data_IF_635889558510
#
_entry.id   IF_635889558510
#
_cell.length_a   1.000
_cell.length_b   1.000
_cell.length_c   1.000
_cell.angle_alpha   90.00
_cell.angle_beta   90.00
_cell.angle_gamma   90.00
#
_symmetry.space_group_name_H-M   'P 1'
#
loop_
_entity.id
_entity.type
_entity.pdbx_description
1 polymer ?
#
# COMPACT_ATOMS: atom_id res chain seq x y z
N UNK A 1 39.21 -28.65 -13.66
CA UNK A 1 38.95 -27.57 -14.96
C UNK A 1 37.88 -28.43 -15.15
N UNK A 2 36.26 -27.56 -14.86
CA UNK A 2 35.88 -27.84 -15.48
C UNK A 2 34.95 -27.06 -16.22
N UNK A 3 34.86 -27.66 -17.58
CA UNK A 3 34.20 -27.08 -18.89
C UNK A 3 33.03 -26.65 -18.31
N UNK A 4 32.97 -25.44 -18.85
CA UNK A 4 31.93 -24.69 -18.45
C UNK A 4 31.14 -24.42 -20.15
N UNK A 5 30.30 -25.51 -20.27
CA UNK A 5 29.64 -25.75 -21.54
C UNK A 5 28.67 -24.87 -21.98
N UNK A 6 29.02 -23.89 -22.64
CA UNK A 6 28.33 -22.80 -22.74
C UNK A 6 26.98 -22.73 -24.01
N UNK A 7 26.10 -23.89 -23.69
CA UNK A 7 24.51 -23.55 -24.23
C UNK A 7 24.08 -23.00 -22.78
N UNK A 8 23.89 -21.85 -22.53
CA UNK A 8 23.16 -21.03 -22.24
C UNK A 8 21.43 -21.07 -22.99
N UNK A 9 20.90 -21.54 -22.52
CA UNK A 9 18.99 -22.41 -23.58
C UNK A 9 19.05 -20.88 -23.70
N UNK A 10 18.55 -20.18 -24.61
CA UNK A 10 17.86 -19.33 -25.12
C UNK A 10 16.74 -18.71 -24.07
N UNK A 11 16.92 -17.72 -24.11
CA UNK A 11 15.67 -16.86 -22.50
C UNK A 11 14.30 -17.47 -23.18
N UNK A 12 13.78 -17.68 -22.04
CA UNK A 12 12.11 -18.34 -22.53
C UNK A 12 11.59 -17.51 -22.10
N UNK A 13 10.34 -16.55 -22.97
CA UNK A 13 9.19 -16.14 -22.46
C UNK A 13 8.05 -17.11 -22.39
N UNK A 14 7.45 -17.13 -21.59
CA UNK A 14 6.09 -17.67 -21.17
C UNK A 14 4.92 -16.83 -21.59
N UNK A 15 3.97 -17.32 -22.25
CA UNK A 15 2.87 -17.04 -23.28
C UNK A 15 1.70 -17.93 -22.80
N UNK A 16 0.34 -17.45 -23.26
CA UNK A 16 -0.76 -18.49 -23.15
C UNK A 16 -0.87 -19.47 -24.24
N UNK A 17 0.24 -19.24 -25.40
CA UNK A 17 0.32 -20.31 -26.68
C UNK A 17 1.11 -21.89 -25.61
N UNK A 18 2.37 -21.34 -25.21
CA UNK A 18 3.27 -22.33 -24.97
C UNK A 18 3.86 -22.75 -23.18
N UNK A 19 2.66 -21.89 -22.40
CA UNK A 19 2.63 -22.00 -21.18
C UNK A 19 1.92 -23.75 -20.63
N UNK A 20 1.07 -24.04 -21.84
CA UNK A 20 0.01 -25.24 -21.38
C UNK A 20 0.78 -26.63 -20.61
N UNK A 21 2.13 -26.82 -21.00
CA UNK A 21 2.77 -28.30 -20.37
C UNK A 21 3.21 -27.92 -18.73
N UNK A 22 3.10 -26.47 -18.37
CA UNK A 22 3.66 -26.02 -17.25
C UNK A 22 2.57 -26.00 -16.20
N UNK A 23 1.52 -25.96 -16.73
CA UNK A 23 -0.03 -25.80 -16.06
C UNK A 23 -0.61 -26.80 -15.35
N UNK A 24 -0.38 -26.99 -13.56
CA UNK A 24 -0.09 -27.76 -12.80
C UNK A 24 -0.61 -27.17 -11.47
N UNK A 25 -0.98 -27.94 -10.34
CA UNK A 25 -1.71 -27.54 -9.18
C UNK A 25 -0.29 -26.96 -8.50
N UNK A 26 1.06 -27.27 -8.54
CA UNK A 26 2.17 -26.78 -8.14
C UNK A 26 3.34 -27.08 -9.30
N UNK A 27 3.00 -25.28 -9.13
CA UNK A 27 4.11 -25.10 -10.27
C UNK A 27 5.30 -24.89 -10.42
N UNK A 28 6.01 -25.43 -11.04
CA UNK A 28 7.36 -25.01 -11.44
C UNK A 28 8.02 -24.58 -12.54
N UNK A 29 8.07 -23.39 -12.89
CA UNK A 29 8.59 -22.85 -14.17
C UNK A 29 9.67 -23.04 -14.51
N UNK A 30 10.68 -23.41 -15.87
CA UNK A 30 12.12 -23.74 -16.06
C UNK A 30 13.05 -22.82 -15.88
N UNK A 31 13.97 -23.36 -15.60
CA UNK A 31 15.28 -22.05 -15.32
C UNK A 31 15.81 -21.29 -16.11
N UNK A 32 15.38 -21.48 -17.55
CA UNK A 32 15.81 -20.48 -18.75
C UNK A 32 14.37 -19.61 -18.49
N UNK A 33 13.60 -19.39 -18.14
CA UNK A 33 12.04 -18.68 -17.94
C UNK A 33 12.19 -17.28 -17.36
N UNK A 34 12.80 -16.03 -18.09
CA UNK A 34 12.61 -15.06 -17.81
C UNK A 34 11.88 -13.85 -17.99
N UNK A 35 10.68 -14.43 -18.39
CA UNK A 35 9.51 -13.72 -18.32
C UNK A 35 8.21 -14.21 -18.94
N UNK A 36 7.27 -13.73 -17.71
CA UNK A 36 5.72 -14.44 -18.19
C UNK A 36 5.53 -13.24 -18.99
N UNK A 37 4.47 -13.26 -20.22
CA UNK A 37 3.64 -12.35 -20.70
C UNK A 37 2.44 -12.27 -19.97
N UNK A 38 1.95 -11.04 -20.58
CA UNK A 38 0.47 -10.67 -20.01
C UNK A 38 -0.33 -11.83 -20.16
N UNK A 39 -1.85 -11.61 -19.00
CA UNK A 39 -2.53 -12.88 -19.12
C UNK A 39 -2.29 -14.17 -19.26
N UNK A 40 -0.93 -14.68 -19.31
CA UNK A 40 -0.52 -16.33 -19.67
C UNK A 40 -1.26 -16.97 -18.45
N UNK A 41 -1.24 -17.30 -17.63
CA UNK A 41 -2.03 -17.64 -16.24
C UNK A 41 -3.65 -17.23 -16.63
N UNK A 42 -4.20 -16.17 -16.87
CA UNK A 42 -5.39 -15.26 -16.36
C UNK A 42 -6.44 -16.39 -16.11
N UNK A 43 -7.12 -16.65 -15.02
CA UNK A 43 -8.29 -17.26 -14.68
C UNK A 43 -8.12 -18.79 -14.37
N UNK A 44 -6.80 -19.56 -14.17
CA UNK A 44 -6.22 -20.39 -13.86
C UNK A 44 -6.32 -21.21 -12.48
N UNK A 45 -7.39 -21.51 -12.64
CA UNK A 45 -7.68 -22.06 -10.41
C UNK A 45 -7.21 -23.21 -10.48
N UNK A 46 -6.62 -24.08 -11.87
CA UNK A 46 -5.67 -25.18 -11.03
C UNK A 46 -4.39 -24.84 -10.30
N UNK A 47 -3.94 -23.59 -10.24
CA UNK A 47 -2.92 -22.94 -10.20
C UNK A 47 -3.07 -23.29 -8.67
N UNK A 48 -2.59 -23.46 -7.60
CA UNK A 48 -1.98 -23.70 -6.11
C UNK A 48 -0.87 -22.54 -5.36
N UNK A 49 0.47 -23.72 -6.26
CA UNK A 49 1.20 -22.50 -5.71
C UNK A 49 2.34 -22.21 -7.20
N UNK A 50 3.15 -21.05 -6.93
CA UNK A 50 4.25 -21.30 -8.69
C UNK A 50 5.64 -21.10 -7.86
N UNK A 51 6.56 -21.59 -8.07
CA UNK A 51 7.61 -21.47 -8.08
C UNK A 51 8.56 -20.75 -9.24
N UNK A 52 9.62 -19.90 -9.12
CA UNK A 52 10.04 -19.04 -10.07
C UNK A 52 11.29 -19.84 -10.36
N UNK A 53 12.18 -19.42 -11.22
CA UNK A 53 13.36 -19.71 -11.36
C UNK A 53 13.99 -18.55 -11.22
N UNK A 54 15.12 -18.50 -10.73
CA UNK A 54 16.30 -17.47 -9.92
C UNK A 54 16.15 -16.28 -10.54
N UNK A 55 16.51 -16.82 -11.96
CA UNK A 55 16.41 -15.34 -13.08
C UNK A 55 14.98 -14.84 -13.87
N UNK A 56 14.30 -15.07 -13.04
CA UNK A 56 12.94 -14.47 -13.58
C UNK A 56 12.97 -12.82 -13.27
N UNK A 57 13.17 -12.50 -14.47
CA UNK A 57 12.91 -10.92 -14.55
C UNK A 57 11.41 -9.83 -14.52
N UNK A 58 10.42 -10.11 -15.05
CA UNK A 58 9.38 -9.95 -15.38
C UNK A 58 7.83 -10.96 -15.44
N UNK A 59 6.94 -10.43 -14.65
CA UNK A 59 6.05 -10.81 -15.09
C UNK A 59 5.04 -10.13 -15.41
N UNK A 60 4.16 -9.82 -16.52
CA UNK A 60 3.31 -9.26 -17.46
C UNK A 60 1.81 -8.86 -16.41
N UNK A 61 1.24 -7.97 -17.42
CA UNK A 61 0.05 -6.97 -16.67
C UNK A 61 -0.93 -8.82 -16.70
N UNK A 62 -1.88 -8.97 -15.84
CA UNK A 62 -3.07 -9.57 -15.28
C UNK A 62 -2.47 -11.17 -14.98
N UNK A 63 -1.01 -11.57 -15.82
CA UNK A 63 -0.49 -12.80 -15.66
C UNK A 63 -0.94 -13.96 -15.08
N UNK A 64 -1.49 -13.47 -13.58
CA UNK A 64 -2.04 -14.70 -12.89
C UNK A 64 -3.23 -14.17 -12.41
N UNK A 65 -3.90 -13.36 -12.96
CA UNK A 65 -5.15 -12.69 -12.56
C UNK A 65 -6.17 -13.81 -11.79
N UNK A 66 -7.29 -13.83 -11.08
CA UNK A 66 -8.37 -14.63 -11.20
C UNK A 66 -7.95 -16.25 -10.25
N UNK A 67 -6.49 -16.38 -10.37
CA UNK A 67 -5.81 -17.49 -10.21
C UNK A 67 -6.70 -18.25 -8.65
N UNK A 68 -8.27 -17.98 -8.49
CA UNK A 68 -8.36 -18.22 -6.93
C UNK A 68 -8.00 -19.58 -6.51
N UNK A 69 -6.91 -20.07 -6.53
CA UNK A 69 -6.35 -21.04 -5.67
C UNK A 69 -5.37 -20.77 -5.45
N UNK A 70 -4.69 -20.11 -6.04
CA UNK A 70 -3.16 -19.48 -5.78
C UNK A 70 -2.98 -19.37 -4.50
N UNK A 71 -2.32 -19.82 -3.30
CA UNK A 71 -2.06 -19.99 -1.83
C UNK A 71 -0.55 -19.42 -1.51
N UNK A 72 0.27 -19.80 -2.47
CA UNK A 72 1.28 -19.61 -2.40
C UNK A 72 2.37 -19.03 -3.38
N UNK A 73 2.88 -17.97 -3.31
CA UNK A 73 4.32 -17.64 -4.70
C UNK A 73 5.25 -16.98 -3.21
N UNK A 74 6.70 -17.65 -4.15
CA UNK A 74 7.85 -16.93 -3.86
C UNK A 74 8.52 -16.49 -5.00
N UNK A 75 8.50 -15.09 -4.91
CA UNK A 75 9.60 -13.78 -6.08
C UNK A 75 10.78 -14.81 -5.56
N UNK A 76 11.61 -14.56 -6.99
CA UNK A 76 12.97 -14.29 -6.87
C UNK A 76 13.27 -13.43 -6.35
N UNK A 77 14.62 -12.43 -6.01
CA UNK A 77 15.28 -11.42 -5.69
C UNK A 77 15.91 -10.70 -7.30
N UNK A 78 15.60 -11.44 -8.22
CA UNK A 78 16.45 -10.90 -9.46
C UNK A 78 14.56 -10.22 -10.16
N UNK A 79 13.92 -10.78 -9.40
CA UNK A 79 12.54 -9.53 -10.10
C UNK A 79 12.99 -8.38 -10.06
N UNK A 80 12.31 -7.69 -11.06
CA UNK A 80 12.27 -6.26 -11.11
C UNK A 80 11.32 -5.51 -11.65
N UNK A 81 10.38 -6.40 -12.04
CA UNK A 81 8.76 -5.93 -12.16
C UNK A 81 7.63 -7.01 -12.96
N UNK A 82 6.91 -6.19 -12.07
CA UNK A 82 5.18 -7.14 -12.15
C UNK A 82 4.33 -6.09 -12.86
N UNK A 83 3.82 -6.65 -13.50
CA UNK A 83 2.70 -6.08 -14.25
C UNK A 83 1.62 -5.12 -13.58
N UNK A 84 0.01 -4.23 -14.19
CA UNK A 84 -0.89 -4.26 -13.66
C UNK A 84 -1.76 -5.03 -13.29
N UNK A 85 -2.02 -5.37 -12.23
CA UNK A 85 -3.52 -6.72 -12.00
C UNK A 85 -2.88 -7.83 -11.72
N UNK A 86 -1.15 -8.15 -12.25
CA UNK A 86 -0.86 -9.46 -12.09
C UNK A 86 -1.04 -10.56 -11.00
N UNK A 87 -1.39 -9.75 -10.02
CA UNK A 87 -1.81 -11.20 -8.83
C UNK A 87 -3.23 -10.98 -8.05
N UNK A 88 -4.24 -9.76 -9.11
CA UNK A 88 -5.70 -9.41 -8.92
C UNK A 88 -6.33 -10.56 -8.59
N UNK A 89 -7.45 -10.48 -7.77
CA UNK A 89 -8.25 -11.63 -7.70
C UNK A 89 -7.78 -12.99 -7.53
N UNK A 90 -6.88 -13.47 -6.46
CA UNK A 90 -6.22 -14.59 -5.75
C UNK A 90 -7.16 -14.32 -4.51
N UNK A 91 -8.02 -14.73 -3.80
CA UNK A 91 -8.48 -14.97 -2.91
C UNK A 91 -8.07 -15.42 -1.66
N UNK A 92 -7.16 -16.91 -2.29
CA UNK A 92 -6.34 -17.73 -1.64
C UNK A 92 -5.24 -17.37 -1.02
N UNK A 93 -4.03 -16.03 -1.94
CA UNK A 93 -3.11 -15.71 -1.32
C UNK A 93 -3.48 -15.57 0.36
N UNK A 94 -1.84 -16.39 0.88
CA UNK A 94 -2.11 -15.90 2.03
C UNK A 94 -0.91 -15.08 2.64
N UNK A 95 -0.01 -15.27 2.38
CA UNK A 95 1.51 -14.48 2.31
C UNK A 95 2.51 -13.55 0.60
N UNK A 96 2.87 -12.54 1.10
CA UNK A 96 3.89 -12.18 -0.35
C UNK A 96 5.24 -11.29 0.41
N UNK A 97 6.36 -11.75 -0.04
CA UNK A 97 7.13 -11.06 0.30
C UNK A 97 7.72 -10.40 -1.08
N UNK A 98 7.87 -8.70 -0.84
CA UNK A 98 8.35 -8.53 -2.28
C UNK A 98 9.90 -8.07 -2.00
N UNK A 99 10.27 -8.71 -3.39
CA UNK A 99 12.00 -8.95 -3.27
C UNK A 99 12.53 -7.32 -3.54
N UNK A 100 13.61 -7.07 -3.45
CA UNK A 100 14.60 -5.65 -2.90
C UNK A 100 14.19 -4.92 -4.36
N UNK A 101 14.55 -6.27 -5.90
CA UNK A 101 14.91 -5.38 -7.04
C UNK A 101 13.31 -4.57 -7.48
N UNK A 102 12.04 -4.68 -6.98
CA UNK A 102 11.05 -3.81 -7.11
C UNK A 102 10.91 -2.72 -6.90
N UNK A 103 10.87 -1.53 -7.57
CA UNK A 103 10.81 0.02 -7.10
C UNK A 103 9.05 0.19 -7.02
N UNK A 104 8.80 -0.19 -7.79
CA UNK A 104 6.82 0.13 -7.32
C UNK A 104 6.15 -1.13 -7.78
N UNK A 105 5.28 -1.59 -6.73
CA UNK A 105 4.03 -2.15 -6.56
C UNK A 105 3.05 -1.61 -7.75
N UNK A 106 2.91 -2.67 -9.07
CA UNK A 106 1.37 -1.83 -9.86
C UNK A 106 0.30 -1.46 -9.34
N UNK A 107 -0.29 -0.79 -9.94
CA UNK A 107 -1.93 -0.63 -10.16
C UNK A 107 -2.53 -2.03 -10.13
N UNK A 108 -3.57 -2.42 -8.93
CA UNK A 108 -4.23 -3.63 -8.81
C UNK A 108 -3.23 -5.43 -8.51
N UNK A 109 -1.94 -4.78 -8.27
CA UNK A 109 -1.17 -5.77 -8.56
C UNK A 109 -1.84 -7.13 -8.02
N UNK A 110 -2.46 -6.60 -6.01
CA UNK A 110 -3.09 -7.92 -5.36
C UNK A 110 -4.28 -7.21 -5.11
N UNK A 111 -4.75 -6.76 -5.69
CA UNK A 111 -6.47 -6.42 -5.16
C UNK A 111 -7.07 -7.48 -4.79
N UNK A 112 -7.98 -7.18 -4.05
CA UNK A 112 -8.70 -8.66 -3.85
C UNK A 112 -8.12 -10.12 -3.12
N UNK A 113 -6.81 -9.92 -2.67
CA UNK A 113 -6.43 -10.80 -2.10
C UNK A 113 -7.12 -11.23 -0.72
N UNK A 114 -7.81 -11.60 -0.18
CA UNK A 114 -8.95 -11.43 0.55
C UNK A 114 -8.36 -12.27 1.90
N UNK A 115 -7.41 -12.97 1.64
CA UNK A 115 -6.73 -13.61 3.07
C UNK A 115 -5.31 -13.66 2.74
N UNK A 116 -4.41 -12.44 2.01
CA UNK A 116 -3.63 -12.44 2.65
C UNK A 116 -3.05 -11.47 3.78
N UNK A 117 -2.33 -12.33 4.94
CA UNK A 117 -2.34 -11.93 6.21
C UNK A 117 -1.00 -11.48 6.52
N UNK A 118 -0.07 -11.93 5.36
CA UNK A 118 1.29 -11.42 6.31
C UNK A 118 1.97 -10.87 4.52
N UNK A 119 2.43 -9.58 4.63
CA UNK A 119 2.81 -8.65 3.61
C UNK A 119 4.42 -8.41 4.19
N UNK A 120 5.18 -8.73 3.53
CA UNK A 120 6.47 -7.93 4.00
C UNK A 120 7.50 -7.50 2.71
N UNK A 121 8.51 -7.18 3.10
CA UNK A 121 9.04 -6.32 2.06
C UNK A 121 10.88 -6.42 2.04
N UNK A 122 11.80 -6.98 1.68
CA UNK A 122 12.98 -7.46 1.23
C UNK A 122 13.70 -6.27 2.60
N UNK A 123 14.84 -6.63 3.45
CA UNK A 123 15.50 -5.99 3.92
C UNK A 123 16.26 -4.12 3.05
N UNK A 124 16.55 -4.89 2.14
CA UNK A 124 17.12 -3.72 1.18
C UNK A 124 16.34 -3.39 0.28
N UNK A 125 15.28 -3.20 0.12
CA UNK A 125 13.81 -3.00 -0.46
C UNK A 125 14.40 -1.63 -1.39
N UNK A 126 14.21 -1.38 -2.20
CA UNK A 126 14.62 0.17 -2.99
C UNK A 126 12.77 0.31 -3.79
N UNK A 127 11.98 -0.23 -2.79
CA UNK A 127 10.59 0.29 -3.16
C UNK A 127 10.21 1.80 -3.45
N UNK A 128 10.33 2.43 -3.69
CA UNK A 128 9.42 3.79 -4.15
C UNK A 128 8.36 4.54 -4.49
N UNK A 129 7.09 3.37 -4.83
CA UNK A 129 6.14 3.54 -4.89
C UNK A 129 4.93 2.49 -4.36
N UNK A 130 4.10 2.42 -4.22
CA UNK A 130 2.51 1.93 -4.26
C UNK A 130 1.73 2.15 -5.10
N UNK A 131 1.34 1.73 -6.13
CA UNK A 131 0.33 2.11 -7.15
C UNK A 131 -1.11 2.06 -6.90
N UNK A 132 -1.98 2.59 -7.49
CA UNK A 132 -3.54 2.48 -6.93
C UNK A 132 -3.95 1.17 -6.97
N UNK A 133 -4.74 1.04 -6.22
CA UNK A 133 -5.59 -0.01 -5.92
C UNK A 133 -4.58 -1.30 -5.56
N UNK A 134 -3.60 -1.34 -5.09
CA UNK A 134 -2.33 -2.43 -5.28
C UNK A 134 -2.91 -3.69 -4.21
N UNK A 135 -3.67 -3.43 -3.16
CA UNK A 135 -3.57 -3.86 -2.11
C UNK A 135 -5.25 -3.72 -1.66
N UNK A 136 -6.00 -3.17 -2.76
CA UNK A 136 -7.07 -2.96 -2.35
C UNK A 136 -8.26 -4.32 -1.76
N UNK A 137 -8.56 -4.18 -1.10
CA UNK A 137 -9.53 -5.51 -0.37
C UNK A 137 -8.68 -6.94 0.01
N UNK A 138 -7.66 -6.26 0.73
CA UNK A 138 -6.79 -7.19 1.47
C UNK A 138 -7.10 -7.33 3.08
N UNK A 139 -8.51 -7.68 2.89
CA UNK A 139 -9.18 -7.95 3.98
C UNK A 139 -8.85 -8.72 5.58
N UNK A 140 -7.64 -9.35 5.02
CA UNK A 140 -7.50 -10.18 6.27
C UNK A 140 -5.75 -9.88 6.71
N UNK A 141 -5.38 -8.57 6.11
CA UNK A 141 -3.79 -8.24 6.48
C UNK A 141 -3.97 -7.15 7.61
N UNK A 142 -3.37 -7.57 8.85
CA UNK A 142 -3.07 -7.18 10.01
C UNK A 142 -2.05 -6.15 10.54
N UNK A 143 -1.08 -6.17 9.86
CA UNK A 143 0.12 -5.39 9.53
C UNK A 143 0.71 -4.99 8.92
N UNK A 144 1.75 -3.97 8.88
CA UNK A 144 2.51 -3.66 7.69
C UNK A 144 3.64 -2.82 7.71
N UNK A 145 5.02 -3.14 7.89
CA UNK A 145 5.83 -2.39 8.23
C UNK A 145 6.48 -2.25 6.98
N UNK A 146 6.15 -0.50 6.21
CA UNK A 146 7.06 -0.17 5.15
C UNK A 146 8.59 -0.23 5.18
N UNK A 147 9.18 -0.50 4.37
CA UNK A 147 10.67 0.03 3.56
C UNK A 147 11.01 1.47 3.97
N UNK A 148 12.13 1.64 3.64
CA UNK A 148 12.79 3.05 4.02
C UNK A 148 12.99 3.98 2.82
N UNK A 149 12.57 2.96 1.57
CA UNK A 149 12.56 3.78 0.36
C UNK A 149 11.07 4.26 -0.06
N UNK A 150 10.16 4.24 0.56
CA UNK A 150 8.98 4.14 0.43
C UNK A 150 9.01 5.67 0.32
N UNK A 151 8.46 6.23 -0.92
CA UNK A 151 7.80 8.04 -0.91
C UNK A 151 6.50 8.08 -1.20
N UNK A 152 6.09 7.43 -1.75
CA UNK A 152 4.43 7.77 -2.29
C UNK A 152 3.44 6.15 -1.72
N UNK A 153 2.31 6.48 -1.85
CA UNK A 153 1.49 5.45 -1.38
C UNK A 153 0.38 6.04 -2.43
N UNK A 154 -0.32 5.62 -3.47
CA UNK A 154 -1.46 6.11 -4.69
C UNK A 154 -2.75 6.22 -3.84
N UNK A 155 -3.53 6.21 -4.83
CA UNK A 155 -5.16 6.10 -4.69
C UNK A 155 -5.57 4.72 -4.08
N UNK A 156 -6.53 4.76 -2.85
CA UNK A 156 -6.99 3.14 -2.63
C UNK A 156 -6.32 1.88 -2.43
N UNK A 157 -4.51 2.39 -2.00
CA UNK A 157 -3.84 1.42 -2.37
C UNK A 157 -3.88 0.35 -1.15
N UNK A 158 -4.17 0.66 -0.31
CA UNK A 158 -5.09 -0.20 1.09
C UNK A 158 -6.50 -0.24 1.18
N UNK A 159 -7.31 0.18 0.24
CA UNK A 159 -9.01 0.90 0.48
C UNK A 159 -9.05 -0.68 1.26
N UNK A 160 -10.06 -0.46 2.14
CA UNK A 160 -10.89 -1.39 3.11
C UNK A 160 -10.07 -3.12 3.25
N UNK A 161 -9.01 -2.57 3.89
CA UNK A 161 -8.13 -3.27 4.60
C UNK A 161 -8.89 -3.53 6.44
N UNK A 162 -9.88 -3.96 6.24
CA UNK A 162 -10.73 -4.01 7.53
C UNK A 162 -9.98 -3.77 8.86
N UNK A 163 -9.04 -5.27 8.70
CA UNK A 163 -8.01 -5.90 9.91
C UNK A 163 -7.21 -4.99 10.04
N UNK A 164 -6.42 -4.07 9.05
CA UNK A 164 -4.90 -3.63 9.17
C UNK A 164 -4.97 -3.14 10.28
N UNK A 165 -4.58 -3.37 11.68
CA UNK A 165 -4.50 -2.44 12.71
C UNK A 165 -3.59 -1.81 13.20
N UNK A 166 -1.79 -2.18 12.60
CA UNK A 166 -0.48 -1.62 13.02
C UNK A 166 0.30 -1.32 11.63
N UNK A 167 0.64 -0.47 10.93
CA UNK A 167 1.10 0.12 10.30
C UNK A 167 2.31 1.40 10.52
N UNK A 168 3.69 1.16 10.30
CA UNK A 168 4.64 1.48 10.56
C UNK A 168 5.50 2.44 8.91
N UNK A 169 4.85 3.51 9.05
CA UNK A 169 5.04 4.67 8.53
C UNK A 169 6.79 5.18 8.31
N UNK A 170 7.47 4.86 7.43
CA UNK A 170 8.52 5.08 6.68
C UNK A 170 8.91 6.73 6.88
N UNK A 171 10.38 6.93 7.40
CA UNK A 171 10.69 8.79 7.60
C UNK A 171 11.26 9.29 5.87
N UNK A 172 10.52 8.91 5.16
CA UNK A 172 10.81 9.34 3.67
C UNK A 172 9.22 9.57 2.65
N UNK A 173 8.21 8.74 3.50
CA UNK A 173 7.15 9.09 2.83
C UNK A 173 6.54 10.54 2.60
N UNK A 174 6.51 10.77 1.60
CA UNK A 174 5.56 12.16 0.99
C UNK A 174 4.15 12.42 0.87
N UNK A 175 3.62 11.81 0.77
CA UNK A 175 1.79 11.08 0.16
C UNK A 175 1.58 10.22 0.41
N UNK A 176 -0.04 10.32 0.92
CA UNK A 176 -0.77 9.33 1.06
C UNK A 176 -1.99 10.08 0.13
N UNK A 177 -2.24 9.06 -0.96
CA UNK A 177 -3.16 9.51 -2.03
C UNK A 177 -4.92 9.32 -1.43
N UNK A 178 -5.37 9.77 -2.29
CA UNK A 178 -7.27 9.48 -1.80
C UNK A 178 -7.27 8.07 -1.38
N UNK A 179 -8.05 8.15 -0.61
CA UNK A 179 -9.04 7.10 -0.27
C UNK A 179 -8.20 5.67 0.20
N UNK A 180 -6.20 5.76 0.56
CA UNK A 180 -5.02 4.71 0.21
C UNK A 180 -5.90 4.18 1.69
N UNK A 181 -6.37 4.22 2.95
CA UNK A 181 -6.41 3.20 3.95
C UNK A 181 -7.97 3.59 4.17
N UNK A 182 -9.22 4.27 3.35
CA UNK A 182 -10.53 4.01 3.50
C UNK A 182 -10.82 2.96 4.28
N UNK A 183 -11.30 2.84 5.57
CA UNK A 183 -11.81 1.61 6.28
C UNK A 183 -11.15 0.65 6.40
N UNK A 184 -10.24 1.20 7.06
CA UNK A 184 -8.73 0.57 7.55
C UNK A 184 -9.34 0.24 9.20
N UNK A 185 -8.72 -0.73 10.41
CA UNK A 185 -8.65 -1.39 11.44
C UNK A 185 -8.06 -0.51 12.51
N UNK A 186 -7.10 0.11 11.85
CA UNK A 186 -5.82 1.30 12.64
C UNK A 186 -6.64 1.91 14.03
N UNK A 187 -6.04 1.29 15.12
CA UNK A 187 -6.21 2.11 16.53
C UNK A 187 -5.68 3.78 16.82
N UNK A 188 -4.38 3.27 16.61
CA UNK A 188 -3.35 4.72 16.85
C UNK A 188 -2.38 4.37 15.69
N UNK A 189 -2.83 6.04 14.99
CA UNK A 189 -1.96 5.99 13.80
C UNK A 189 -0.98 7.02 13.91
N UNK A 190 0.37 6.77 13.78
CA UNK A 190 1.76 7.41 13.72
C UNK A 190 2.30 7.79 12.65
N UNK A 191 2.15 9.17 11.94
CA UNK A 191 2.37 9.56 10.62
C UNK A 191 3.87 10.16 10.47
N UNK A 192 4.90 9.86 9.72
CA UNK A 192 6.34 10.41 9.91
C UNK A 192 6.32 11.62 9.48
N UNK A 193 7.59 12.50 10.01
CA UNK A 193 7.61 13.57 9.71
C UNK A 193 7.88 14.60 8.79
N UNK A 194 8.32 13.41 7.77
CA UNK A 194 8.64 13.58 6.17
C UNK A 194 7.10 13.91 5.32
N UNK A 195 5.81 13.95 6.02
CA UNK A 195 4.82 13.72 5.12
C UNK A 195 4.45 15.29 5.09
N UNK A 196 4.10 15.00 3.65
CA UNK A 196 3.45 16.55 2.88
C UNK A 196 2.38 16.83 2.48
N UNK A 197 1.91 15.53 2.01
CA UNK A 197 0.55 15.62 1.08
C UNK A 197 -0.34 14.41 1.67
N UNK A 198 -1.61 14.65 2.50
CA UNK A 198 -2.49 13.83 2.73
C UNK A 198 -4.06 14.20 1.50
N UNK A 199 -4.11 13.34 0.66
CA UNK A 199 -5.65 13.19 0.06
C UNK A 199 -6.74 13.02 0.68
N UNK A 200 -7.68 13.27 0.00
CA UNK A 200 -9.12 13.07 -0.10
C UNK A 200 -9.66 12.16 0.33
N UNK A 201 -10.28 11.76 1.69
CA UNK A 201 -10.48 10.38 2.48
C UNK A 201 -9.28 9.59 2.71
N UNK A 202 -8.35 9.87 2.67
CA UNK A 202 -7.17 8.96 2.77
C UNK A 202 -7.22 8.26 4.37
N UNK A 203 -7.58 8.44 5.03
CA UNK A 203 -8.32 7.55 6.29
C UNK A 203 -9.64 7.91 6.99
N UNK A 204 -10.65 7.78 5.76
CA UNK A 204 -12.30 7.95 5.88
C UNK A 204 -12.64 6.57 6.48
N UNK A 205 -13.64 6.49 7.48
CA UNK A 205 -13.80 5.53 8.48
C UNK A 205 -13.23 4.56 8.41
N UNK A 206 -11.80 4.96 9.04
CA UNK A 206 -11.09 4.38 9.88
C UNK A 206 -11.60 4.13 11.82
N UNK A 207 -12.66 3.31 12.22
CA UNK A 207 -13.64 3.46 12.69
C UNK A 207 -13.18 3.49 14.33
N UNK A 208 -11.64 2.99 14.61
CA UNK A 208 -10.85 2.70 15.88
C UNK A 208 -9.96 3.33 16.59
N UNK A 209 -9.54 4.41 15.44
CA UNK A 209 -8.94 5.75 15.56
C UNK A 209 -9.62 6.52 16.59
N UNK A 210 -9.02 7.07 17.65
CA UNK A 210 -9.23 7.46 18.69
C UNK A 210 -8.26 9.06 19.01
N UNK A 211 -7.25 9.28 18.61
CA UNK A 211 -6.40 10.00 18.31
C UNK A 211 -5.25 10.49 17.55
N UNK A 212 -5.13 11.50 17.17
CA UNK A 212 -4.16 11.92 15.99
C UNK A 212 -3.46 13.15 15.71
N UNK A 213 -2.34 12.73 15.97
CA UNK A 213 -1.31 14.03 15.51
C UNK A 213 -0.78 14.59 14.44
N UNK A 214 -1.02 15.29 13.45
CA UNK A 214 -0.73 15.62 12.13
C UNK A 214 1.27 16.53 12.70
N UNK A 215 2.12 16.08 11.68
CA UNK A 215 3.21 16.16 11.23
C UNK A 215 3.18 17.69 10.46
N UNK A 216 4.22 18.18 11.06
CA UNK A 216 4.04 19.64 10.82
C UNK A 216 4.72 20.39 9.44
N UNK A 217 4.80 19.20 9.33
CA UNK A 217 5.18 19.14 7.45
C UNK A 217 4.55 18.80 6.74
N UNK A 218 3.02 18.84 7.13
CA UNK A 218 1.87 18.48 6.19
C UNK A 218 0.80 19.64 5.77
N UNK A 219 1.13 20.14 4.41
CA UNK A 219 0.90 21.15 3.77
C UNK A 219 -0.10 20.88 3.32
N UNK A 220 -0.93 20.47 2.92
CA UNK A 220 -2.21 19.87 2.01
C UNK A 220 -2.84 18.83 2.86
N UNK A 221 -4.27 19.08 3.51
CA UNK A 221 -4.98 18.26 4.11
C UNK A 221 -6.49 18.44 3.02
N UNK A 222 -6.59 16.77 2.04
CA UNK A 222 -7.99 16.92 1.27
C UNK A 222 -9.04 16.92 2.11
N UNK A 223 -10.00 16.88 1.56
CA UNK A 223 -11.14 16.84 2.58
C UNK A 223 -12.08 15.35 2.66
N UNK A 224 -12.61 15.18 4.10
CA UNK A 224 -12.95 14.49 4.47
C UNK A 224 -11.61 13.08 5.36
N UNK A 225 -10.50 13.93 5.52
CA UNK A 225 -9.73 12.74 6.07
C UNK A 225 -9.92 11.92 6.85
N UNK A 226 -10.42 12.30 8.45
CA UNK A 226 -10.49 11.75 9.39
C UNK A 226 -12.13 11.46 9.46
N UNK A 227 -13.08 11.91 8.21
CA UNK A 227 -14.44 11.76 8.66
C UNK A 227 -14.54 10.27 8.40
N UNK A 228 -16.19 10.51 9.36
CA UNK A 228 -16.52 9.05 9.43
C UNK A 228 -15.83 7.94 10.65
N UNK A 229 -14.65 8.75 11.02
CA UNK A 229 -13.86 8.24 12.00
C UNK A 229 -14.78 8.37 13.70
N UNK A 230 -15.58 7.30 13.70
CA UNK A 230 -16.72 7.71 14.87
C UNK A 230 -16.28 7.26 16.09
N UNK A 231 -14.98 7.15 16.42
CA UNK A 231 -13.97 7.18 17.83
C UNK A 231 -13.04 8.41 18.08
N UNK A 232 -12.77 8.70 16.37
CA UNK A 232 -12.54 10.02 17.33
C UNK A 232 -12.68 11.01 17.98
N UNK A 233 -11.50 11.30 18.83
CA UNK A 233 -12.17 12.31 19.96
C UNK A 233 -11.30 13.31 19.63
N UNK A 234 -9.66 13.21 19.29
CA UNK A 234 -9.25 14.81 19.09
C UNK A 234 -8.01 14.17 17.77
N UNK A 235 -8.39 15.63 16.70
CA UNK A 235 -7.18 15.66 15.74
C UNK A 235 -6.11 17.04 16.08
N UNK A 236 -5.02 16.86 16.33
CA UNK A 236 -4.28 18.22 16.90
C UNK A 236 -3.41 18.42 15.73
N UNK A 237 -3.50 19.61 15.45
CA UNK A 237 -2.98 20.65 14.66
C UNK A 237 -1.78 21.79 14.91
N UNK A 238 -0.28 21.61 15.24
CA UNK A 238 0.57 22.18 15.79
C UNK A 238 1.40 23.25 14.50
N UNK A 239 0.14 23.56 13.66
CA UNK A 239 0.98 24.10 12.85
C UNK A 239 0.17 25.11 11.47
N UNK A 240 0.51 25.51 10.33
CA UNK A 240 -1.07 26.12 9.76
C UNK A 240 -0.78 25.69 8.58
N UNK A 241 -1.43 24.47 7.95
CA UNK A 241 -1.26 23.61 6.89
C UNK A 241 -2.00 25.08 5.61
N UNK A 242 -1.08 25.03 4.48
CA UNK A 242 -1.07 25.93 3.22
C UNK A 242 -3.01 25.39 2.43
N UNK A 243 -3.37 24.01 2.79
CA UNK A 243 -4.88 24.12 2.58
C UNK A 243 -5.39 23.08 3.54
N UNK A 244 -6.35 23.25 3.85
CA UNK A 244 -7.88 22.55 4.33
C UNK A 244 -9.03 22.23 3.44
N UNK A 245 -8.91 21.50 2.97
CA UNK A 245 -10.22 21.11 2.44
C UNK A 245 -11.32 21.05 4.16
N UNK A 246 -12.45 21.19 3.37
CA UNK A 246 -13.98 20.68 4.07
C UNK A 246 -13.94 19.16 4.97
N UNK A 247 -14.96 19.59 6.02
CA UNK A 247 -14.93 18.42 6.83
C UNK A 247 -14.39 17.45 7.18
N UNK A 248 -12.75 17.64 7.44
CA UNK A 248 -11.52 17.16 7.79
C UNK A 248 -11.86 15.49 8.61
N UNK A 249 -12.72 16.15 9.68
CA UNK A 249 -13.34 15.32 11.03
C UNK A 249 -14.65 14.94 10.65
N UNK A 250 -14.79 14.36 11.90
CA UNK A 250 -16.57 14.25 12.25
C UNK A 250 -16.81 15.71 13.22
N UNK A 251 -18.10 15.90 13.52
CA UNK A 251 -18.36 17.67 14.23
C UNK A 251 -18.56 16.79 15.92
N UNK A 252 -18.45 15.79 16.09
CA UNK A 252 -18.47 15.17 17.31
C UNK A 252 -16.90 15.34 17.86
N UNK A 253 -15.93 15.00 17.38
CA UNK A 253 -14.45 15.17 17.11
C UNK A 253 -14.06 16.61 18.11
N UNK A 254 -12.90 16.70 18.52
CA UNK A 254 -12.60 18.15 18.74
C UNK A 254 -11.10 18.62 17.69
N UNK A 255 -10.99 19.13 17.34
CA UNK A 255 -9.71 19.93 17.01
C UNK A 255 -8.92 20.57 17.70
N UNK A 256 -7.54 20.18 18.34
CA UNK A 256 -6.32 20.93 18.83
C UNK A 256 -5.68 21.31 17.82
N UNK A 257 -5.29 23.00 18.36
CA UNK A 257 -4.96 24.42 17.83
C UNK A 257 -4.42 25.41 18.21
N UNK A 258 -3.58 25.65 18.03
CA UNK A 258 -3.32 27.40 18.41
C UNK A 258 -4.56 28.40 18.04
N UNK A 259 -4.15 28.88 19.14
CA UNK A 259 -5.35 30.01 18.92
C UNK A 259 -5.12 31.08 18.19
N UNK A 260 -6.26 31.83 17.27
CA UNK A 260 -5.62 32.71 16.37
C UNK A 260 -5.07 32.14 14.84
N UNK A 261 -4.60 30.76 14.96
CA UNK A 261 -3.90 30.02 13.59
C UNK A 261 -5.32 30.42 12.60
N UNK A 262 -4.39 29.57 11.58
CA UNK A 262 -5.47 29.22 10.28
C UNK A 262 -6.27 27.96 10.73
N UNK A 263 -6.06 27.11 11.27
CA UNK A 263 -6.91 26.13 12.13
C UNK A 263 -7.31 26.40 12.72
N UNK A 264 -7.45 27.23 13.52
CA UNK A 264 -8.79 27.76 14.84
C UNK A 264 -9.83 28.64 13.24
N UNK A 265 -9.22 29.43 12.59
CA UNK A 265 -10.14 30.29 11.51
C UNK A 265 -10.61 29.17 10.80
N UNK A 266 -10.49 28.31 10.54
CA UNK A 266 -10.86 27.40 9.67
C UNK A 266 -11.98 26.20 10.72
N UNK A 267 -11.96 26.14 12.17
CA UNK A 267 -12.61 25.45 12.70
C UNK A 267 -14.19 26.25 13.08
N UNK A 268 -13.80 27.35 13.61
CA UNK A 268 -14.72 28.62 13.77
C UNK A 268 -16.30 28.68 12.50
N UNK A 269 -15.30 29.17 11.29
CA UNK A 269 -15.91 28.93 10.14
C UNK A 269 -17.26 27.63 9.59
N UNK A 270 -16.59 26.29 9.92
CA UNK A 270 -17.08 25.11 9.79
C UNK A 270 -17.53 24.82 10.78
N UNK A 271 -17.55 25.31 12.25
CA UNK A 271 -18.37 24.95 13.39
C UNK A 271 -17.93 23.66 13.99
N UNK A 272 -16.54 23.52 14.02
CA UNK A 272 -15.77 22.46 14.87
C UNK A 272 -15.69 23.07 16.20
N UNK A 273 -15.59 21.95 17.28
CA UNK A 273 -15.44 21.88 18.83
C UNK A 273 -13.73 22.52 18.52
N UNK A 274 -12.89 22.86 19.44
CA UNK A 274 -11.93 23.45 19.63
C UNK A 274 -11.04 23.65 20.77
N UNK A 275 -10.22 22.74 21.06
CA UNK A 275 -9.23 23.18 22.59
C UNK A 275 -8.21 23.65 22.15
N UNK A 276 -7.53 24.79 22.78
CA UNK A 276 -6.32 25.62 22.41
C UNK A 276 -4.81 24.91 23.29
N UNK A 277 -4.06 24.47 22.51
CA UNK A 277 -2.76 24.38 22.96
C UNK A 277 -2.23 25.47 23.36
N UNK A 278 -1.66 24.86 24.69
CA UNK A 278 -0.75 26.14 25.21
C UNK A 278 0.48 26.40 24.29
N UNK A 279 0.97 27.92 24.15
CA UNK A 279 1.96 28.14 23.48
C UNK A 279 1.57 28.55 21.84
N UNK A 280 2.34 29.39 21.33
CA UNK A 280 1.89 30.49 20.28
C UNK A 280 2.67 29.88 18.65
N UNK A 281 2.43 29.76 17.75
CA UNK A 281 2.88 29.68 16.35
C UNK A 281 4.14 30.17 16.24
N UNK A 282 4.80 31.34 17.01
CA UNK A 282 5.90 31.84 17.09
C UNK A 282 6.47 31.72 18.01
N UNK A 283 6.46 30.77 18.91
CA UNK A 283 7.18 30.73 20.40
C UNK A 283 8.58 30.10 19.94
N UNK A 284 8.75 28.92 18.68
CA UNK A 284 9.84 28.38 18.42
C UNK A 284 10.74 29.14 17.36
N UNK A 285 11.89 30.21 18.43
CA UNK A 285 12.75 30.35 17.67
C UNK A 285 13.98 29.66 18.08
#
# INVERSE_FOLDING_TARGET
>A
MQFYNSNNPKALTLTRRNSSSYLKPDMILPDNCHTISSETFFKRSIIKSVIFPYDMQQIGAKAFQGCSRLNSLEFPDNLQKIGTGAFSDCPSLEQVQIPAGLTTIPKNAFRNGLRLKKLEFAPDSHLASIRADAFSECSSLTEITFPSSLSEIDDRAFYKCKKLEHIYFPEGLKTIGKQAFYFCGMKNLKLPDSLEFLDDSAFFKCNNLTYVTLPENVRYLGKWIFHGCNRLQYLEIRHDPEFIGPWIINKAACIRCYKGSKVDRYCQESGFRVEYISGGIHEKK
#
